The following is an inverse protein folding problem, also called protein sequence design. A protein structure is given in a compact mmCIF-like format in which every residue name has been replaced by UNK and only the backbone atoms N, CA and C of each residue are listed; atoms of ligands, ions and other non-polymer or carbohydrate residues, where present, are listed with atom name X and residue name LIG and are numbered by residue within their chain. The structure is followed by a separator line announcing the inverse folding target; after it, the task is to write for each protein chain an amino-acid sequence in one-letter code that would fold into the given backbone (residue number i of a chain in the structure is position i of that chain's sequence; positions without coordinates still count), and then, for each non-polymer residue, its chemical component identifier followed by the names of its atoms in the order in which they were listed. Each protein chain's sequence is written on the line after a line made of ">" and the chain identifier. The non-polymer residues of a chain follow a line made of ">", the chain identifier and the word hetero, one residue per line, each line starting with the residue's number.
data_IF_553608921508
#
_entry.id   IF_553608921508
#
_cell.length_a   1.000
_cell.length_b   1.000
_cell.length_c   1.000
_cell.angle_alpha   90.00
_cell.angle_beta   90.00
_cell.angle_gamma   90.00
#
_symmetry.space_group_name_H-M   'P 1'
#
loop_
_entity.id
_entity.type
_entity.pdbx_description
1 polymer ?
#
# COMPACT_ATOMS: atom_id res chain seq x y z
N UNK A 1 27.25 -5.44 -12.37
CA UNK A 1 27.40 -5.56 -14.17
C UNK A 1 27.40 -4.61 -15.29
N UNK A 2 25.75 -4.57 -14.77
CA UNK A 2 25.38 -3.48 -15.74
C UNK A 2 26.39 -2.50 -16.27
N UNK A 3 26.51 -1.48 -15.06
CA UNK A 3 27.94 -0.44 -15.21
C UNK A 3 28.95 -0.66 -15.43
N UNK A 4 29.46 -1.97 -16.19
CA UNK A 4 30.29 -2.05 -16.54
C UNK A 4 30.07 -2.65 -18.37
N UNK A 5 29.41 -2.54 -19.01
CA UNK A 5 29.09 -2.94 -20.38
C UNK A 5 28.19 -4.06 -20.52
N UNK A 6 27.72 -4.28 -19.63
CA UNK A 6 27.09 -6.10 -19.81
C UNK A 6 25.50 -5.59 -20.01
N UNK A 7 24.92 -6.95 -20.77
CA UNK A 7 23.31 -6.88 -21.25
C UNK A 7 23.07 -8.02 -20.80
N UNK A 8 21.64 -7.73 -20.25
CA UNK A 8 21.24 -8.81 -19.94
C UNK A 8 19.62 -9.08 -21.05
N UNK A 9 19.51 -10.67 -20.86
CA UNK A 9 18.14 -10.71 -21.76
C UNK A 9 17.45 -11.96 -20.85
N UNK A 10 16.27 -11.47 -20.98
CA UNK A 10 14.80 -11.99 -20.28
C UNK A 10 14.86 -13.10 -21.43
N UNK A 11 14.52 -14.32 -20.86
CA UNK A 11 13.93 -15.48 -21.99
C UNK A 11 12.57 -16.00 -21.22
N UNK A 12 11.53 -15.68 -22.22
CA UNK A 12 9.89 -16.54 -21.74
C UNK A 12 10.14 -18.08 -22.22
N UNK A 13 10.43 -19.50 -21.99
CA UNK A 13 9.94 -20.22 -22.66
C UNK A 13 8.46 -20.50 -22.54
N UNK A 14 8.46 -21.31 -23.67
CA UNK A 14 6.61 -21.76 -23.40
C UNK A 14 6.47 -22.66 -22.38
N UNK A 15 7.76 -23.22 -21.99
CA UNK A 15 7.18 -24.06 -20.57
C UNK A 15 7.88 -23.56 -19.56
N UNK A 16 7.06 -23.07 -18.44
CA UNK A 16 8.24 -23.09 -17.25
C UNK A 16 9.13 -23.39 -16.65
N UNK A 17 10.93 -23.07 -17.31
CA UNK A 17 12.33 -23.82 -16.29
C UNK A 17 12.23 -23.75 -14.79
N UNK A 18 11.55 -22.97 -14.32
CA UNK A 18 12.45 -23.04 -12.68
C UNK A 18 10.64 -22.90 -12.28
N UNK A 19 10.14 -23.56 -11.22
CA UNK A 19 9.61 -23.39 -10.56
C UNK A 19 9.72 -23.27 -8.82
N UNK A 20 9.05 -21.91 -8.48
CA UNK A 20 9.18 -21.97 -7.16
C UNK A 20 7.97 -21.79 -6.34
N UNK A 21 8.30 -22.01 -4.77
CA UNK A 21 7.20 -21.76 -3.82
C UNK A 21 6.93 -20.26 -3.63
N UNK A 22 6.04 -19.46 -3.72
CA UNK A 22 5.45 -18.23 -3.27
C UNK A 22 5.07 -18.27 -1.93
N UNK A 23 5.35 -17.40 -0.82
CA UNK A 23 4.42 -17.35 0.46
C UNK A 23 2.92 -17.32 0.20
N UNK A 24 1.66 -17.81 0.60
CA UNK A 24 0.76 -18.45 1.02
C UNK A 24 -0.03 -17.31 2.34
N UNK A 25 1.01 -16.91 3.20
CA UNK A 25 0.55 -16.34 4.81
C UNK A 25 0.67 -14.70 3.46
N UNK A 26 -0.02 -13.72 4.68
CA UNK A 26 -0.18 -12.64 4.71
C UNK A 26 1.50 -11.91 5.33
N UNK A 27 1.53 -12.33 6.06
CA UNK A 27 2.63 -11.96 7.25
C UNK A 27 4.10 -12.28 7.26
N UNK A 28 3.94 -13.21 6.55
CA UNK A 28 5.47 -13.52 5.53
C UNK A 28 5.27 -13.16 4.14
N UNK A 29 4.74 -12.78 3.24
CA UNK A 29 4.11 -11.93 2.42
C UNK A 29 4.72 -10.55 2.57
N UNK A 30 4.59 -10.47 3.89
CA UNK A 30 4.66 -8.44 4.27
C UNK A 30 6.13 -8.37 4.57
N UNK A 31 6.95 -9.43 5.46
CA UNK A 31 8.38 -9.76 5.76
C UNK A 31 9.08 -10.16 4.67
N UNK A 32 8.70 -10.38 3.83
CA UNK A 32 9.30 -10.35 2.57
C UNK A 32 9.73 -9.37 1.63
N UNK A 33 8.24 -8.41 1.55
CA UNK A 33 8.46 -7.05 1.05
C UNK A 33 9.19 -6.10 1.73
N UNK A 34 9.34 -6.24 2.98
CA UNK A 34 9.65 -5.10 3.94
C UNK A 34 11.60 -5.61 4.00
N UNK A 35 12.09 -6.86 3.78
CA UNK A 35 13.81 -7.14 3.16
C UNK A 35 13.77 -6.71 1.83
N UNK A 36 12.95 -7.05 0.73
CA UNK A 36 13.31 -6.76 -0.03
C UNK A 36 13.57 -5.22 -0.35
N UNK A 37 12.87 -4.18 0.13
CA UNK A 37 12.33 -2.68 0.04
C UNK A 37 13.70 -2.27 0.59
N UNK A 38 13.78 -2.77 2.24
CA UNK A 38 14.64 -2.15 3.06
C UNK A 38 16.27 -2.62 2.12
N UNK A 39 16.69 -3.65 1.42
CA UNK A 39 17.46 -3.50 0.72
C UNK A 39 17.76 -3.08 -0.64
N UNK A 40 16.63 -2.42 -1.21
CA UNK A 40 16.55 -1.91 -2.26
C UNK A 40 16.94 -0.76 -1.79
N UNK A 41 16.32 0.10 -1.19
CA UNK A 41 16.58 1.23 -0.17
C UNK A 41 18.30 1.39 0.34
N UNK A 42 18.67 0.83 1.18
CA UNK A 42 20.06 1.10 1.38
C UNK A 42 21.29 1.00 0.06
N UNK A 43 20.56 -0.25 -0.87
CA UNK A 43 21.54 0.28 -2.57
C UNK A 43 21.41 2.03 -2.51
N UNK A 44 19.81 2.28 -2.86
CA UNK A 44 19.73 3.54 -3.44
C UNK A 44 20.31 4.60 -2.59
N UNK A 45 20.46 4.46 -1.26
CA UNK A 45 21.11 5.21 -0.77
C UNK A 45 22.78 5.22 -0.31
N UNK A 46 23.33 4.05 -0.74
CA UNK A 46 24.71 3.50 -0.71
C UNK A 46 25.71 4.89 -2.00
N UNK A 47 27.03 4.93 -1.86
CA UNK A 47 27.95 5.10 -3.04
C UNK A 47 27.60 4.19 -4.19
N UNK A 48 26.70 3.37 -4.62
CA UNK A 48 26.45 2.58 -5.37
C UNK A 48 24.76 3.14 -5.94
N UNK A 49 24.14 4.03 -5.86
CA UNK A 49 23.35 4.76 -5.73
C UNK A 49 22.88 4.89 -7.41
N UNK A 50 21.43 4.22 -8.34
CA UNK A 50 21.42 4.24 -9.63
C UNK A 50 21.26 5.54 -10.40
N UNK A 51 20.88 6.62 -9.80
CA UNK A 51 20.59 7.74 -10.06
C UNK A 51 22.00 8.50 -10.01
N UNK A 52 22.99 8.53 -8.91
CA UNK A 52 24.30 9.18 -9.39
C UNK A 52 25.17 7.98 -9.92
N UNK A 53 25.23 7.22 -9.01
CA UNK A 53 26.08 5.94 -9.84
C UNK A 53 25.55 5.48 -10.87
N UNK A 54 24.80 5.04 -11.20
CA UNK A 54 24.04 4.22 -12.53
C UNK A 54 24.23 5.21 -13.87
N UNK A 55 23.78 6.53 -13.77
CA UNK A 55 23.18 7.41 -15.01
C UNK A 55 25.07 7.79 -15.08
N UNK A 56 25.86 7.86 -14.18
CA UNK A 56 26.90 8.20 -15.68
C UNK A 56 27.90 6.92 -16.05
N UNK A 57 27.66 5.40 -15.92
CA UNK A 57 27.68 4.19 -15.99
C UNK A 57 26.82 3.39 -16.88
N UNK A 58 25.67 3.63 -17.14
CA UNK A 58 24.82 3.19 -17.91
C UNK A 58 23.83 4.08 -18.62
N UNK A 59 22.72 3.47 -19.34
CA UNK A 59 21.99 4.10 -20.12
C UNK A 59 21.02 5.16 -19.37
N UNK A 60 20.72 6.25 -19.31
CA UNK A 60 19.51 6.96 -18.25
C UNK A 60 17.92 6.31 -18.69
N UNK A 61 17.66 5.32 -19.23
CA UNK A 61 16.31 4.35 -19.16
C UNK A 61 16.46 3.16 -18.05
N UNK A 62 18.14 2.96 -18.63
CA UNK A 62 18.33 2.05 -17.47
C UNK A 62 18.20 2.34 -16.11
N UNK A 63 18.89 3.30 -15.60
CA UNK A 63 19.37 3.98 -14.49
C UNK A 63 17.89 4.42 -13.55
N UNK A 64 17.00 5.07 -14.65
CA UNK A 64 15.40 4.61 -14.56
C UNK A 64 14.94 3.97 -13.68
N UNK A 65 14.86 3.05 -14.42
CA UNK A 65 14.64 1.41 -14.07
C UNK A 65 15.00 0.96 -12.69
N UNK A 66 16.21 1.07 -12.54
CA UNK A 66 16.98 0.71 -11.30
C UNK A 66 16.56 1.75 -10.16
N UNK A 67 16.69 2.84 -10.53
CA UNK A 67 16.00 3.94 -9.91
C UNK A 67 14.94 3.87 -9.10
N UNK A 68 13.66 3.44 -9.96
CA UNK A 68 12.60 3.50 -9.34
C UNK A 68 12.20 2.40 -8.32
N UNK A 69 13.11 1.02 -8.52
CA UNK A 69 13.01 -0.35 -7.18
C UNK A 69 13.72 0.48 -6.11
N UNK A 70 14.76 1.33 -6.40
CA UNK A 70 15.57 1.56 -5.12
C UNK A 70 14.76 2.32 -4.53
N UNK A 71 14.19 3.22 -4.91
CA UNK A 71 13.28 4.46 -4.34
C UNK A 71 12.19 4.11 -4.17
N UNK A 72 11.19 3.20 -4.40
CA UNK A 72 9.94 2.75 -4.35
C UNK A 72 9.40 2.91 -2.95
N UNK A 73 10.30 2.22 -1.90
CA UNK A 73 9.83 2.41 -0.44
C UNK A 73 9.17 3.90 0.24
N UNK A 74 10.35 4.65 -0.51
CA UNK A 74 9.61 6.67 0.00
C UNK A 74 8.25 6.71 -0.61
N UNK A 75 7.63 5.74 -1.34
CA UNK A 75 5.85 6.07 -2.01
C UNK A 75 5.41 5.94 -0.84
N UNK A 76 5.89 5.63 0.46
CA UNK A 76 5.29 4.99 1.78
C UNK A 76 4.64 6.85 2.10
N UNK A 77 5.31 7.66 2.41
CA UNK A 77 5.01 8.61 3.24
C UNK A 77 4.40 9.39 2.43
N UNK A 78 3.77 9.75 1.26
CA UNK A 78 2.89 10.93 0.57
C UNK A 78 1.89 9.90 0.51
N UNK A 79 2.10 8.57 0.32
CA UNK A 79 0.92 7.69 0.78
C UNK A 79 -0.17 7.49 2.26
N UNK A 80 0.97 7.62 2.93
CA UNK A 80 0.28 8.13 4.56
C UNK A 80 -0.14 9.35 4.15
N UNK A 81 -0.14 10.19 4.20
CA UNK A 81 -0.08 11.74 3.80
C UNK A 81 -1.53 11.40 3.22
N UNK A 82 -1.98 10.73 1.94
CA UNK A 82 -3.41 10.52 1.27
C UNK A 82 -4.07 9.81 1.93
N UNK A 83 -3.36 8.43 2.81
CA UNK A 83 -4.20 7.66 3.80
C UNK A 83 -4.83 8.72 5.06
N UNK A 84 -4.33 9.27 5.29
CA UNK A 84 -5.01 10.15 6.68
C UNK A 84 -5.83 11.88 6.25
N UNK A 85 -4.62 12.34 5.53
CA UNK A 85 -5.26 14.09 5.16
C UNK A 85 -6.66 14.13 4.59
N UNK A 86 -6.85 13.91 3.95
CA UNK A 86 -7.97 13.69 3.48
C UNK A 86 -9.76 13.12 4.15
N UNK A 87 -8.99 11.84 4.76
CA UNK A 87 -9.78 11.73 5.78
C UNK A 87 -10.05 12.23 7.05
N UNK A 88 -9.14 13.44 7.34
CA UNK A 88 -9.40 14.02 8.37
C UNK A 88 -10.18 15.95 7.90
N UNK A 89 -10.08 15.70 6.79
CA UNK A 89 -10.48 16.92 6.05
C UNK A 89 -11.92 16.65 5.65
N UNK A 90 -12.04 15.68 5.25
CA UNK A 90 -13.54 14.67 5.22
C UNK A 90 -14.48 14.88 6.40
N UNK A 91 -13.35 14.40 7.55
CA UNK A 91 -14.11 14.64 8.61
C UNK A 91 -14.53 15.90 9.71
N UNK A 92 -13.73 16.92 9.35
CA UNK A 92 -13.90 18.25 9.60
C UNK A 92 -14.54 19.05 8.22
N UNK A 93 -15.41 18.35 7.42
CA UNK A 93 -16.14 19.64 6.13
C UNK A 93 -15.27 20.46 5.34
N UNK A 94 -13.79 19.87 5.50
CA UNK A 94 -12.98 20.90 4.63
C UNK A 94 -12.86 20.13 3.18
N UNK A 95 -13.30 21.15 2.68
CA UNK A 95 -13.04 20.65 0.70
C UNK A 95 -11.10 21.03 0.61
N UNK A 96 -10.61 19.39 -0.24
CA UNK A 96 -9.35 19.71 -0.97
C UNK A 96 -9.45 19.40 -2.04
N UNK A 97 -10.67 18.80 -2.87
CA UNK A 97 -10.63 18.75 -4.43
C UNK A 97 -11.68 20.02 -4.78
N UNK A 98 -11.39 19.97 -6.15
CA UNK A 98 -12.17 20.66 -6.90
C UNK A 98 -14.02 20.98 -6.73
N UNK A 99 -14.50 21.55 -6.84
CA UNK A 99 -15.86 21.55 -6.53
C UNK A 99 -16.28 20.59 -8.12
N UNK A 100 -17.59 19.85 -8.10
CA UNK A 100 -17.92 18.82 -9.47
C UNK A 100 -18.50 19.89 -10.54
N UNK A 101 -19.12 21.14 -9.92
CA UNK A 101 -19.32 22.27 -10.94
C UNK A 101 -18.31 23.11 -11.54
N UNK A 102 -16.85 22.79 -10.48
CA UNK A 102 -15.68 23.37 -11.35
C UNK A 102 -15.53 22.66 -12.79
N UNK A 103 -15.08 23.41 -13.68
CA UNK A 103 -14.64 23.05 -15.15
C UNK A 103 -13.30 22.06 -14.95
N UNK A 104 -12.41 22.51 -13.98
CA UNK A 104 -11.13 21.61 -13.55
C UNK A 104 -11.17 20.29 -13.17
N UNK A 105 -12.67 20.18 -12.44
CA UNK A 105 -12.76 18.52 -12.04
C UNK A 105 -12.50 17.48 -13.40
N UNK A 106 -13.31 18.29 -14.48
CA UNK A 106 -13.06 17.44 -15.47
C UNK A 106 -12.15 16.72 -15.93
N UNK A 107 -10.49 17.57 -15.76
CA UNK A 107 -9.19 17.44 -16.07
C UNK A 107 -8.67 16.07 -15.03
N UNK A 108 -9.04 16.48 -14.01
CA UNK A 108 -8.06 15.46 -12.23
C UNK A 108 -9.23 14.63 -12.92
N UNK A 109 -10.65 14.26 -13.15
CA UNK A 109 -11.35 12.56 -13.12
C UNK A 109 -10.57 12.22 -14.44
N UNK A 110 -10.44 12.80 -15.57
CA UNK A 110 -9.98 12.20 -16.80
C UNK A 110 -8.85 11.73 -16.22
N UNK A 111 -8.21 12.06 -15.72
CA UNK A 111 -6.21 11.70 -15.61
C UNK A 111 -6.13 11.10 -14.58
N UNK A 112 -7.54 10.90 -13.48
CA UNK A 112 -7.92 9.20 -12.63
C UNK A 112 -7.82 8.31 -12.76
N UNK A 113 -9.11 8.00 -14.33
CA UNK A 113 -10.20 7.51 -14.90
C UNK A 113 -8.78 6.38 -15.69
N UNK A 114 -7.81 7.57 -16.73
CA UNK A 114 -6.98 7.13 -17.47
C UNK A 114 -5.96 6.49 -16.98
N UNK A 115 -5.14 7.08 -15.87
CA UNK A 115 -4.44 5.83 -14.75
C UNK A 115 -4.49 4.68 -14.55
N UNK A 116 -6.16 4.22 -13.76
CA UNK A 116 -6.62 3.17 -13.51
C UNK A 116 -7.27 2.30 -15.20
N UNK A 117 -7.22 2.75 -15.95
CA UNK A 117 -7.60 2.39 -17.65
C UNK A 117 -6.34 1.81 -18.06
N UNK A 118 -4.97 2.61 -18.05
CA UNK A 118 -4.50 1.98 -18.46
C UNK A 118 -3.74 0.63 -17.46
N UNK A 119 -4.02 1.01 -16.35
CA UNK A 119 -2.91 -0.65 -15.80
C UNK A 119 -3.83 -1.67 -15.77
N UNK A 120 -5.22 -1.34 -15.97
CA UNK A 120 -6.33 -2.16 -16.69
C UNK A 120 -5.86 -2.97 -17.98
N UNK A 121 -5.57 -1.97 -18.47
CA UNK A 121 -5.14 -2.58 -20.16
C UNK A 121 -3.94 -3.35 -20.01
N UNK A 122 -2.71 -2.62 -19.16
CA UNK A 122 -1.55 -3.56 -18.78
C UNK A 122 -1.91 -4.97 -18.52
N UNK A 123 -2.57 -5.32 -17.60
CA UNK A 123 -2.79 -6.26 -16.96
C UNK A 123 -3.64 -7.38 -17.80
N UNK A 124 -4.52 -7.04 -18.97
CA UNK A 124 -5.74 -7.86 -19.50
C UNK A 124 -4.29 -7.94 -20.86
N UNK A 125 -3.62 -6.52 -21.09
CA UNK A 125 -2.52 -7.34 -22.60
C UNK A 125 -1.45 -8.34 -21.85
N UNK A 126 -1.00 -8.99 -21.01
CA UNK A 126 -0.22 -9.79 -20.36
C UNK A 126 -1.51 -11.22 -20.40
N UNK A 127 -2.47 -11.26 -20.43
CA UNK A 127 -3.41 -12.25 -20.48
C UNK A 127 -3.85 -12.37 -19.41
N UNK A 128 -3.81 -11.64 -18.37
CA UNK A 128 -4.37 -11.20 -16.60
C UNK A 128 -5.82 -11.10 -16.22
N UNK A 129 -6.41 -11.19 -15.57
CA UNK A 129 -7.90 -11.43 -15.31
C UNK A 129 -8.01 -9.70 -14.49
N UNK A 130 -9.46 -8.79 -14.61
CA UNK A 130 -9.86 -7.83 -14.16
C UNK A 130 -9.59 -8.28 -12.47
N UNK A 131 -9.76 -9.55 -11.82
CA UNK A 131 -9.64 -9.87 -11.03
C UNK A 131 -7.61 -9.98 -10.03
N UNK A 132 -7.01 -9.97 -10.96
CA UNK A 132 -5.80 -9.43 -11.01
C UNK A 132 -5.50 -7.98 -10.60
N UNK A 133 -5.86 -7.48 -11.73
CA UNK A 133 -5.71 -6.05 -11.74
C UNK A 133 -6.31 -5.22 -10.44
N UNK A 134 -7.60 -5.77 -9.53
CA UNK A 134 -8.17 -5.71 -9.05
C UNK A 134 -7.46 -6.31 -7.41
N UNK A 135 -6.35 -6.96 -7.27
CA UNK A 135 -5.42 -7.38 -6.30
C UNK A 135 -4.68 -6.63 -6.74
N UNK A 136 -4.05 -6.34 -7.64
CA UNK A 136 -2.68 -5.24 -7.47
C UNK A 136 -3.03 -4.10 -6.80
N UNK A 137 -4.16 -3.61 -7.35
CA UNK A 137 -4.52 -2.21 -6.38
C UNK A 137 -4.37 -2.29 -5.12
N UNK A 138 -4.71 -3.06 -4.49
CA UNK A 138 -4.88 -3.68 -2.98
C UNK A 138 -3.42 -4.36 -2.59
N UNK A 139 -2.82 -4.55 -3.16
CA UNK A 139 -1.59 -5.46 -2.83
C UNK A 139 -0.91 -4.08 -2.80
N UNK A 140 -0.80 -3.28 -4.14
CA UNK A 140 0.05 -2.06 -4.27
C UNK A 140 -0.23 -1.14 -2.82
N UNK A 141 -1.60 -1.02 -2.58
CA UNK A 141 -1.99 -0.02 -1.24
C UNK A 141 -1.52 -0.35 0.29
N UNK A 142 -1.85 -1.99 0.03
CA UNK A 142 -1.09 -2.61 1.43
C UNK A 142 0.05 -2.48 1.60
N UNK A 143 0.89 -2.80 0.76
CA UNK A 143 2.54 -2.84 0.51
C UNK A 143 2.74 -1.45 0.85
N UNK A 144 2.12 -0.12 0.20
CA UNK A 144 2.92 1.16 0.05
C UNK A 144 2.98 1.55 2.11
N UNK A 145 1.79 1.21 1.88
CA UNK A 145 1.31 1.85 4.21
C UNK A 145 2.01 0.97 4.96
N UNK A 146 2.75 0.01 4.99
CA UNK A 146 2.31 -1.29 5.51
C UNK A 146 4.20 -1.28 5.39
N UNK A 147 4.26 -2.84 4.17
CA UNK A 147 5.80 -2.94 4.04
C UNK A 147 7.11 -1.92 3.85
N UNK A 148 6.66 -0.72 3.02
CA UNK A 148 7.52 -0.01 2.39
C UNK A 148 7.87 1.39 3.48
N UNK A 149 6.55 1.39 4.64
CA UNK A 149 7.12 2.51 5.93
C UNK A 149 8.04 1.70 6.50
N UNK A 150 7.76 0.32 7.32
CA UNK A 150 8.63 -0.27 7.97
C UNK A 150 10.04 -0.70 7.53
N UNK A 151 10.30 -0.47 5.59
CA UNK A 151 11.73 -0.59 5.61
C UNK A 151 11.97 0.81 5.44
N UNK A 152 11.39 1.78 5.19
CA UNK A 152 12.15 3.11 5.60
C UNK A 152 12.59 3.10 6.93
N UNK A 153 12.01 2.88 7.82
CA UNK A 153 11.93 2.93 9.03
C UNK A 153 13.41 1.98 9.58
N UNK A 154 13.46 0.91 8.99
CA UNK A 154 14.23 -0.28 8.79
C UNK A 154 16.04 0.44 8.62
N UNK A 155 15.65 0.70 7.35
CA UNK A 155 16.63 1.29 7.04
C UNK A 155 17.27 2.86 7.88
N UNK A 156 16.32 3.87 8.16
CA UNK A 156 16.60 4.81 8.66
C UNK A 156 17.08 3.99 10.50
N UNK A 157 16.79 3.29 10.84
CA UNK A 157 17.16 2.62 12.49
C UNK A 157 18.49 2.38 12.22
N UNK A 158 19.05 1.43 10.80
CA UNK A 158 20.75 0.79 10.95
C UNK A 158 21.09 2.25 10.55
N UNK A 159 20.78 3.16 10.06
CA UNK A 159 21.69 4.42 9.71
C UNK A 159 22.12 5.54 10.57
N UNK A 160 21.26 5.29 11.83
CA UNK A 160 21.54 5.66 13.09
C UNK A 160 22.19 4.91 14.05
N UNK A 161 22.45 3.74 13.53
CA UNK A 161 23.32 2.58 14.66
C UNK A 161 22.48 2.10 15.51
N UNK A 162 21.34 1.97 15.40
CA UNK A 162 20.24 1.82 16.99
C UNK A 162 19.83 0.11 16.23
N UNK A 163 20.15 -0.14 15.15
CA UNK A 163 19.90 -1.59 14.60
C UNK A 163 21.05 -2.33 13.85
N UNK A 164 21.51 -3.25 14.14
CA UNK A 164 22.24 -3.87 13.14
C UNK A 164 21.10 -4.85 11.76
N UNK A 165 22.48 -5.02 10.87
CA UNK A 165 21.55 -5.62 9.72
C UNK A 165 20.79 -7.34 10.10
N UNK A 166 19.69 -7.59 10.06
CA UNK A 166 19.33 -8.71 11.10
C UNK A 166 18.96 -9.34 9.69
N UNK A 167 18.39 -10.73 9.74
CA UNK A 167 17.56 -11.50 8.39
C UNK A 167 16.80 -12.20 8.82
N UNK A 168 15.41 -11.61 9.01
CA UNK A 168 14.08 -12.28 9.40
C UNK A 168 14.18 -13.62 8.10
N UNK A 169 14.22 -14.57 8.55
CA UNK A 169 14.03 -15.60 7.52
C UNK A 169 12.24 -15.80 7.20
N UNK A 170 11.90 -16.17 6.35
CA UNK A 170 10.36 -16.62 6.02
C UNK A 170 10.42 -18.02 6.29
N UNK A 171 9.64 -18.64 7.31
CA UNK A 171 8.83 -19.71 6.94
C UNK A 171 8.47 -20.50 5.83
N UNK A 172 8.20 -21.65 5.41
CA UNK A 172 8.29 -22.48 4.73
C UNK A 172 7.25 -23.79 5.00
N UNK A 173 7.13 -23.51 6.33
CA UNK A 173 5.77 -24.42 7.12
C UNK A 173 4.91 -24.30 6.12
N UNK A 174 4.36 -25.81 5.56
CA UNK A 174 2.93 -25.67 4.74
C UNK A 174 1.72 -26.24 6.13
N UNK A 175 1.01 -25.12 5.97
CA UNK A 175 -0.29 -25.75 7.21
C UNK A 175 -1.68 -26.01 6.00
N UNK A 176 -1.87 -26.49 6.40
CA UNK A 176 -3.35 -27.25 5.08
C UNK A 176 -4.34 -26.15 5.34
N UNK A 177 -4.56 -25.10 6.18
CA UNK A 177 -5.62 -24.23 6.58
C UNK A 177 -5.37 -23.29 6.19
N UNK A 178 -3.99 -22.77 6.32
CA UNK A 178 -3.84 -21.17 5.05
C UNK A 178 -3.51 -21.94 3.84
N UNK A 179 -3.50 -22.80 3.05
CA UNK A 179 -3.68 -23.70 1.49
C UNK A 179 -4.84 -23.34 1.50
N UNK A 180 -5.95 -23.67 2.05
CA UNK A 180 -7.41 -23.29 1.58
C UNK A 180 -8.02 -22.41 1.44
N UNK A 181 -6.95 -21.27 2.64
CA UNK A 181 -7.56 -20.14 2.39
C UNK A 181 -7.02 -19.55 1.17
N UNK A 182 -5.57 -19.74 1.27
CA UNK A 182 -4.69 -19.13 -0.19
C UNK A 182 -5.72 -19.90 -1.50
N UNK A 183 -6.33 -20.83 -1.78
CA UNK A 183 -6.83 -21.36 -2.50
C UNK A 183 -8.22 -20.30 -3.20
N UNK A 184 -8.83 -20.07 -1.86
CA UNK A 184 -10.47 -19.37 -2.07
C UNK A 184 -10.07 -17.96 -1.90
N UNK A 185 -8.93 -17.18 -2.20
CA UNK A 185 -8.58 -16.49 -2.17
C UNK A 185 -8.61 -15.14 -0.63
N UNK A 186 -8.32 -15.58 -0.03
CA UNK A 186 -8.81 -14.96 1.40
C UNK A 186 -7.59 -15.03 2.25
N UNK A 187 -7.50 -14.01 2.58
CA UNK A 187 -5.96 -13.61 3.52
C UNK A 187 -6.00 -14.26 4.96
N UNK A 188 -4.88 -14.51 5.16
CA UNK A 188 -4.51 -15.31 6.52
C UNK A 188 -3.94 -14.25 7.30
N UNK A 189 -4.53 -13.44 8.16
CA UNK A 189 -3.72 -12.40 9.27
C UNK A 189 -2.79 -12.93 10.01
N UNK A 190 -2.48 -14.41 10.39
CA UNK A 190 -1.77 -14.62 11.16
C UNK A 190 -0.41 -14.20 11.28
N UNK A 191 0.44 -14.09 12.59
CA UNK A 191 1.80 -13.71 12.31
C UNK A 191 1.98 -12.46 13.02
N UNK A 192 2.96 -11.39 12.71
CA UNK A 192 3.08 -9.77 13.36
C UNK A 192 2.23 -9.22 13.40
N UNK A 193 1.96 -9.07 14.48
CA UNK A 193 0.81 -7.63 14.91
C UNK A 193 1.35 -6.26 14.21
N UNK A 194 2.87 -6.07 13.79
CA UNK A 194 3.33 -4.92 13.33
C UNK A 194 2.50 -4.29 12.07
N UNK A 195 2.66 -5.12 11.51
CA UNK A 195 1.73 -4.67 9.56
C UNK A 195 0.03 -4.38 9.69
N UNK A 196 -0.07 -5.35 10.53
CA UNK A 196 -2.27 -5.46 10.66
C UNK A 196 -2.23 -3.80 11.66
N UNK A 197 -1.34 -3.60 12.33
CA UNK A 197 -2.06 -2.62 13.39
C UNK A 197 -1.98 -1.42 12.66
N UNK A 198 -1.23 -0.91 12.27
CA UNK A 198 -1.55 0.15 10.89
C UNK A 198 -2.24 0.36 9.83
N UNK A 199 -2.70 -0.99 9.04
CA UNK A 199 -3.49 -1.23 8.05
C UNK A 199 -4.91 -1.39 9.13
N UNK A 200 -4.98 -1.32 9.92
CA UNK A 200 -6.31 -1.63 10.74
C UNK A 200 -6.49 -0.64 11.42
N UNK A 201 -5.69 0.56 11.23
CA UNK A 201 -5.99 2.09 12.34
C UNK A 201 -6.15 2.61 11.21
N UNK A 202 -5.98 2.68 9.77
CA UNK A 202 -6.08 3.34 8.98
C UNK A 202 -7.38 3.06 8.30
N UNK A 203 -7.52 2.08 7.85
CA UNK A 203 -9.54 1.51 7.91
C UNK A 203 -10.26 2.07 8.99
N UNK A 204 -9.62 2.30 9.76
CA UNK A 204 -10.83 2.49 11.02
C UNK A 204 -10.73 4.36 10.75
N UNK A 205 -9.38 4.80 10.48
CA UNK A 205 -10.19 6.58 10.40
C UNK A 205 -10.51 6.28 8.87
N UNK A 206 -10.58 5.98 8.21
CA UNK A 206 -11.14 6.19 6.70
C UNK A 206 -12.56 5.72 7.13
N UNK A 207 -12.97 4.74 7.85
CA UNK A 207 -13.85 4.62 8.28
C UNK A 207 -15.22 5.48 8.52
N UNK A 208 -14.17 5.56 10.14
CA UNK A 208 -15.03 6.97 10.68
C UNK A 208 -15.06 7.92 10.19
N UNK A 209 -14.19 8.91 9.60
CA UNK A 209 -14.17 9.82 8.87
C UNK A 209 -15.61 9.49 7.35
N UNK A 210 -15.03 8.74 6.93
CA UNK A 210 -16.41 8.12 5.29
C UNK A 210 -17.99 8.64 6.39
N UNK A 211 -18.46 7.90 7.28
CA UNK A 211 -19.64 7.65 7.87
C UNK A 211 -19.93 9.09 8.89
N UNK A 212 -19.00 9.94 9.75
CA UNK A 212 -19.20 10.92 10.09
C UNK A 212 -19.22 12.23 9.15
N UNK A 213 -18.04 11.81 7.80
CA UNK A 213 -18.06 12.87 6.75
C UNK A 213 -19.25 13.20 5.55
N UNK A 214 -19.73 11.68 5.73
CA UNK A 214 -20.78 11.28 4.55
C UNK A 214 -22.49 12.24 5.54
N UNK A 215 -22.41 12.08 6.82
CA UNK A 215 -23.50 12.45 7.57
C UNK A 215 -23.72 13.86 7.71
N UNK A 216 -22.76 14.68 7.63
CA UNK A 216 -22.27 16.20 7.82
C UNK A 216 -23.00 16.44 6.36
N UNK A 217 -22.12 16.00 5.11
CA UNK A 217 -22.06 16.16 4.14
C UNK A 217 -23.61 16.81 3.98
N UNK A 218 -24.81 15.53 4.18
CA UNK A 218 -26.03 15.39 4.14
C UNK A 218 -26.68 16.43 4.67
N UNK A 219 -26.03 16.73 6.11
CA UNK A 219 -26.62 18.02 6.78
C UNK A 219 -26.48 19.41 6.42
N UNK A 220 -25.19 19.65 5.81
CA UNK A 220 -24.84 21.04 5.48
C UNK A 220 -24.98 20.94 3.97
N UNK A 221 -25.89 19.86 3.47
CA UNK A 221 -25.66 20.09 1.74
C UNK A 221 -24.99 20.35 1.08
N UNK A 222 -23.60 19.78 1.30
CA UNK A 222 -22.30 20.21 1.12
C UNK A 222 -21.82 19.08 -0.31
N UNK A 223 -22.94 18.76 -0.91
CA UNK A 223 -22.22 17.73 -2.13
C UNK A 223 -21.53 18.08 -3.11
N UNK A 224 -21.18 18.97 -3.60
CA UNK A 224 -21.01 19.84 -4.69
C UNK A 224 -18.84 19.81 -3.95
N UNK A 225 -18.97 20.07 -2.99
CA UNK A 225 -17.90 20.72 -2.42
C UNK A 225 -17.05 19.17 -1.95
N UNK A 226 -17.97 18.29 -1.64
CA UNK A 226 -17.08 17.24 -0.89
C UNK A 226 -17.19 15.51 -1.37
N UNK A 227 -17.73 15.93 -2.77
CA UNK A 227 -18.01 14.82 -3.43
C UNK A 227 -16.67 13.72 -3.64
N UNK A 228 -15.43 14.53 -4.08
CA UNK A 228 -14.39 13.57 -4.48
C UNK A 228 -13.99 12.99 -3.34
N UNK A 229 -14.04 14.05 -2.21
CA UNK A 229 -13.41 13.39 -0.67
C UNK A 229 -14.63 12.08 -0.53
N UNK A 230 -15.75 11.91 -0.41
CA UNK A 230 -16.50 11.02 -0.38
C UNK A 230 -16.32 9.81 -0.98
N UNK A 231 -16.11 10.05 -2.34
CA UNK A 231 -16.25 9.17 -3.54
C UNK A 231 -14.68 8.43 -2.91
N UNK A 232 -13.41 8.73 -3.35
CA UNK A 232 -12.06 8.31 -2.74
C UNK A 232 -12.11 7.55 -1.50
N UNK A 233 -12.83 8.17 -0.43
CA UNK A 233 -12.84 7.31 0.74
C UNK A 233 -13.34 5.95 1.13
N UNK A 234 -14.69 5.79 0.07
CA UNK A 234 -15.38 4.88 -0.22
C UNK A 234 -14.68 4.04 -0.73
N UNK A 235 -13.90 4.44 -2.53
CA UNK A 235 -12.69 3.64 -3.04
C UNK A 235 -11.75 2.81 -2.67
N UNK A 236 -11.25 3.72 -1.10
CA UNK A 236 -10.25 3.31 -0.40
C UNK A 236 -10.77 1.91 0.24
N UNK A 237 -12.10 2.55 0.83
CA UNK A 237 -12.41 1.56 1.81
C UNK A 237 -12.54 -0.30 0.60
N UNK A 238 -13.27 -0.07 -0.26
CA UNK A 238 -14.07 -1.17 -1.26
C UNK A 238 -12.10 -2.06 -1.26
N UNK A 239 -11.35 -1.45 -2.03
CA UNK A 239 -9.92 -2.11 -2.00
C UNK A 239 -9.65 -2.79 -0.74
N UNK A 240 -10.24 -1.97 0.64
CA UNK A 240 -9.20 -2.52 2.14
C UNK A 240 -10.64 -3.23 2.98
N UNK A 241 -11.18 -3.42 2.02
CA UNK A 241 -12.48 -4.88 2.38
C UNK A 241 -11.63 -6.13 3.24
N UNK A 242 -10.66 -6.74 2.74
CA UNK A 242 -10.13 -7.57 3.25
C UNK A 242 -9.67 -7.67 4.60
N UNK A 243 -9.25 -6.56 5.02
CA UNK A 243 -9.30 -5.90 6.34
C UNK A 243 -10.13 -5.42 7.04
N UNK A 244 -11.14 -4.98 6.78
CA UNK A 244 -12.43 -4.98 7.40
C UNK A 244 -13.12 -6.18 7.62
N UNK A 245 -13.39 -6.82 6.69
CA UNK A 245 -13.72 -8.38 7.01
C UNK A 245 -12.61 -8.95 7.82
N UNK A 246 -11.80 -8.77 7.74
CA UNK A 246 -10.81 -9.68 8.76
C UNK A 246 -11.11 -9.56 10.27
N UNK A 247 -11.25 -7.62 10.20
CA UNK A 247 -11.52 -7.27 12.24
C UNK A 247 -12.70 -7.39 12.67
N UNK A 248 -13.51 -7.43 11.42
CA UNK A 248 -15.16 -7.45 11.66
C UNK A 248 -16.10 -8.64 11.45
N UNK A 249 -15.83 -9.26 10.76
CA UNK A 249 -16.63 -10.12 9.97
C UNK A 249 -16.21 -11.52 10.35
N UNK A 250 -14.97 -12.11 10.19
CA UNK A 250 -14.23 -13.22 10.14
C UNK A 250 -14.39 -13.60 11.83
N UNK A 251 -14.57 -15.00 11.96
CA UNK A 251 -14.38 -15.20 13.25
C UNK A 251 -13.10 -16.48 13.41
N UNK A 252 -12.42 -17.05 11.90
CA UNK A 252 -12.01 -17.78 11.99
C UNK A 252 -10.54 -17.99 12.24
N UNK A 253 -9.62 -18.90 12.43
CA UNK A 253 -8.01 -18.44 12.97
C UNK A 253 -7.10 -17.16 12.27
N UNK A 254 -7.46 -17.35 11.09
CA UNK A 254 -7.22 -15.95 10.14
C UNK A 254 -7.46 -14.59 10.06
N UNK A 255 -8.44 -14.63 11.03
CA UNK A 255 -9.14 -13.27 10.99
C UNK A 255 -7.61 -12.35 12.11
N UNK A 256 -8.25 -11.18 12.00
CA UNK A 256 -7.36 -10.33 12.54
C UNK A 256 -7.78 -10.27 13.76
N UNK A 257 -7.10 -10.43 15.14
CA UNK A 257 -7.34 -10.57 16.76
C UNK A 257 -8.29 -9.11 17.16
N UNK A 258 -8.78 -9.68 18.04
CA UNK A 258 -9.60 -8.60 18.54
C UNK A 258 -8.74 -7.22 19.42
N UNK A 259 -7.55 -8.18 19.81
CA UNK A 259 -6.36 -6.90 20.46
C UNK A 259 -6.20 -5.74 19.59
N UNK A 260 -5.74 -6.11 18.48
CA UNK A 260 -5.01 -5.36 16.99
C UNK A 260 -6.70 -4.45 16.80
N UNK A 261 -7.29 -5.06 17.04
CA UNK A 261 -8.79 -4.07 16.37
C UNK A 261 -8.78 -3.04 17.60
N UNK A 262 -8.84 -3.64 18.80
CA UNK A 262 -9.12 -2.70 19.89
C UNK A 262 -8.12 -1.17 20.06
N UNK A 263 -6.88 -1.74 19.53
CA UNK A 263 -5.38 -0.73 19.34
C UNK A 263 -5.75 0.09 18.40
N UNK A 264 -6.26 -0.93 17.29
CA UNK A 264 -6.55 0.72 16.17
C UNK A 264 -7.36 1.52 16.41
N UNK A 265 -8.57 1.18 17.16
CA UNK A 265 -9.78 1.91 17.13
C UNK A 265 -8.97 2.66 18.34
N UNK A 266 -8.34 3.08 19.56
CA UNK A 266 -8.03 3.72 20.34
C UNK A 266 -6.54 4.78 19.81
N UNK A 267 -5.79 3.88 18.86
CA UNK A 267 -5.05 4.91 17.97
C UNK A 267 -5.86 5.86 17.22
N UNK A 268 -6.92 5.30 16.56
CA UNK A 268 -7.73 6.36 15.62
C UNK A 268 -8.13 7.05 16.37
N UNK A 269 -9.13 6.75 17.06
CA UNK A 269 -9.63 7.96 18.24
C UNK A 269 -8.66 9.04 18.30
N UNK A 270 -7.27 8.67 18.95
CA UNK A 270 -6.52 9.73 19.11
C UNK A 270 -6.07 10.61 18.12
N UNK A 271 -5.81 9.53 17.00
CA UNK A 271 -5.13 10.00 15.89
C UNK A 271 -6.84 11.46 15.16
N UNK A 272 -7.75 11.10 15.48
CA UNK A 272 -8.51 11.85 14.80
C UNK A 272 -9.09 13.07 15.69
N UNK A 273 -9.27 12.43 17.09
CA UNK A 273 -9.35 14.17 17.93
C UNK A 273 -7.60 14.76 17.66
N UNK A 274 -6.74 14.53 17.43
CA UNK A 274 -5.95 15.45 17.49
C UNK A 274 -5.88 16.09 16.22
N UNK A 275 -6.04 15.51 15.01
CA UNK A 275 -6.20 16.15 13.76
C UNK A 275 -7.26 17.09 14.07
N UNK A 276 -8.76 17.05 14.25
CA UNK A 276 -9.71 17.95 14.36
C UNK A 276 -9.54 18.82 15.01
N UNK A 277 -8.46 19.40 16.02
CA UNK A 277 -7.86 20.24 16.82
C UNK A 277 -7.26 21.15 16.10
N UNK A 278 -6.39 20.84 14.73
CA UNK A 278 -5.65 21.62 13.80
C UNK A 278 -6.92 22.31 13.01
N UNK A 279 -8.22 21.92 13.13
CA UNK A 279 -9.34 22.81 12.30
C UNK A 279 -10.24 23.63 13.33
N UNK A 280 -10.00 23.88 14.14
CA UNK A 280 -10.34 25.13 14.95
C UNK A 280 -9.59 25.91 15.09
#
# INVERSE_FOLDING_TARGET
>A
MHCKGWKSIYYEPSKTAFLGSSTISFNESMIQNLRWNSGLLEVGLSSFCPIIYGVSRMSIPQAMAYGYYAFQPLYSFPLLCYATIPQLCLLNGVSLYPKVSNPWFIVFAISYISSLSQHLSEVLLCGDSFRTWWNEQRNWMIKSVASYSFSCLDVFMKRIGIRKANFILTSKVIDEEQVEKYKKGIFDFQGSKLFLVILATLVTINMVSLFCGLARVISEASYDDMFVQVFLSFAILTFSYPIMEGMIIRKDKGCISASISVISVIISIIFLSLGSFLFY
#
